data_IF_381245735783
#
_entry.id   IF_381245735783
#
_cell.length_a   1.000
_cell.length_b   1.000
_cell.length_c   1.000
_cell.angle_alpha   90.00
_cell.angle_beta   90.00
_cell.angle_gamma   90.00
#
_symmetry.space_group_name_H-M   'P 1'
#
loop_
_entity.id
_entity.type
_entity.pdbx_description
1 polymer ?
#
# COMPACT_ATOMS: atom_id res chain seq x y z
N UNK A 1 -16.16 -3.65 -4.57
CA UNK A 1 -15.76 -2.98 -4.26
C UNK A 1 -15.27 -1.86 -5.27
N UNK A 2 -15.00 -0.65 -5.11
CA UNK A 2 -14.09 0.20 -6.02
C UNK A 2 -12.66 0.28 -5.94
N UNK A 3 -11.86 0.52 -4.84
CA UNK A 3 -10.69 0.49 -4.67
C UNK A 3 -10.34 0.65 -2.93
N UNK A 4 -9.07 1.16 -2.72
CA UNK A 4 -9.04 1.62 -0.90
C UNK A 4 -8.47 0.09 -0.60
N UNK A 5 -7.71 -0.82 -1.19
CA UNK A 5 -7.49 -2.07 -0.37
C UNK A 5 -5.82 -1.58 0.01
N UNK A 6 -5.99 -1.72 1.27
CA UNK A 6 -4.65 -1.17 2.21
C UNK A 6 -4.55 -2.42 3.21
N UNK A 7 -5.56 -3.69 3.48
CA UNK A 7 -5.03 -4.71 4.35
C UNK A 7 -6.29 -5.91 4.21
N UNK A 8 -5.36 -6.82 5.04
CA UNK A 8 -6.68 -8.58 4.65
C UNK A 8 -7.73 -8.42 4.49
N UNK A 9 -8.19 -7.15 5.28
CA UNK A 9 -9.67 -7.61 5.16
C UNK A 9 -10.59 -7.20 4.25
N UNK A 10 -10.16 -6.03 3.58
CA UNK A 10 -10.27 -5.49 2.46
C UNK A 10 -10.53 -6.56 1.06
N UNK A 11 -9.23 -6.78 1.38
CA UNK A 11 -8.63 -8.18 0.64
C UNK A 11 -9.57 -8.89 0.60
N UNK A 12 -9.94 -9.91 1.46
CA UNK A 12 -11.11 -10.88 2.00
C UNK A 12 -12.07 -10.33 1.25
N UNK A 13 -12.75 -9.61 1.90
CA UNK A 13 -14.27 -9.18 1.24
C UNK A 13 -14.17 -9.33 -0.28
N UNK A 14 -12.88 -8.69 -1.12
CA UNK A 14 -13.23 -8.61 -2.39
C UNK A 14 -13.34 -10.17 -2.58
N UNK A 15 -12.39 -11.32 -2.50
CA UNK A 15 -12.27 -12.35 -2.49
C UNK A 15 -13.94 -12.89 -2.41
N UNK A 16 -14.31 -12.47 -1.37
CA UNK A 16 -15.92 -12.94 -1.09
C UNK A 16 -16.67 -12.26 -1.81
N UNK A 17 -16.53 -11.38 -2.40
CA UNK A 17 -17.61 -10.52 -3.42
C UNK A 17 -17.38 -11.47 -5.11
N UNK A 18 -16.63 -11.87 -5.10
CA UNK A 18 -16.50 -12.74 -6.54
C UNK A 18 -15.62 -12.22 -7.11
N UNK A 19 -14.38 -11.21 -6.66
CA UNK A 19 -12.92 -10.97 -7.36
C UNK A 19 -12.03 -12.10 -7.43
N UNK A 20 -11.31 -11.75 -8.44
CA UNK A 20 -10.30 -12.43 -8.50
C UNK A 20 -8.46 -12.43 -8.19
N UNK A 21 -9.08 -10.87 -8.11
CA UNK A 21 -7.67 -10.20 -7.66
C UNK A 21 -8.14 -8.66 -7.22
N UNK A 22 -6.76 -8.23 -6.69
CA UNK A 22 -7.12 -6.77 -5.99
C UNK A 22 -6.04 -5.86 -6.58
N UNK A 23 -6.20 -4.67 -6.77
CA UNK A 23 -4.87 -4.09 -7.60
C UNK A 23 -4.90 -2.56 -6.17
N UNK A 24 -3.66 -3.04 -5.85
CA UNK A 24 -3.30 -1.67 -5.14
C UNK A 24 -2.22 -1.09 -5.24
N UNK A 25 -2.12 0.72 -4.88
CA UNK A 25 -1.64 1.24 -5.47
C UNK A 25 -1.51 2.25 -4.35
N UNK A 26 -1.84 2.86 -3.65
CA UNK A 26 -1.22 4.16 -2.75
C UNK A 26 -0.84 3.14 -1.20
N UNK A 27 -1.16 2.04 -0.67
CA UNK A 27 -0.51 1.18 0.09
C UNK A 27 0.89 0.97 0.01
N UNK A 28 1.26 0.78 -1.50
CA UNK A 28 2.77 0.16 -1.79
C UNK A 28 3.11 1.62 -1.95
N UNK A 29 2.68 3.30 -2.66
CA UNK A 29 3.89 3.85 -2.33
C UNK A 29 3.78 4.16 -1.17
N UNK A 30 3.43 3.81 0.01
CA UNK A 30 3.87 4.30 1.39
C UNK A 30 5.30 2.77 1.89
N UNK A 31 4.54 1.59 1.62
CA UNK A 31 4.96 0.63 2.52
C UNK A 31 5.41 -0.86 0.94
N UNK A 32 6.48 -0.71 0.32
CA UNK A 32 6.85 -1.54 -0.91
C UNK A 32 6.38 -3.20 -0.54
N UNK A 33 6.75 -3.25 0.95
CA UNK A 33 6.83 -4.45 1.67
C UNK A 33 5.54 -4.99 2.19
N UNK A 34 4.28 -4.19 1.80
CA UNK A 34 3.64 -4.54 2.66
C UNK A 34 2.43 -5.94 2.28
N UNK A 35 2.76 -6.29 0.96
CA UNK A 35 2.44 -7.66 0.40
C UNK A 35 3.00 -8.88 1.27
N UNK A 36 3.97 -8.79 1.72
CA UNK A 36 5.01 -9.75 2.06
C UNK A 36 4.88 -10.00 3.66
N UNK A 37 4.77 -8.85 4.20
CA UNK A 37 4.50 -8.26 5.47
C UNK A 37 2.86 -8.81 5.90
N UNK A 38 2.07 -8.24 5.41
CA UNK A 38 0.36 -9.38 5.21
C UNK A 38 0.82 -10.83 4.83
N UNK A 39 1.65 -11.36 4.63
CA UNK A 39 1.66 -13.00 3.74
C UNK A 39 1.97 -13.26 5.41
N UNK A 40 2.76 -12.51 6.15
CA UNK A 40 3.44 -13.28 7.39
C UNK A 40 2.65 -12.77 8.84
N UNK A 41 2.13 -11.95 8.80
CA UNK A 41 1.30 -11.13 9.70
C UNK A 41 -0.37 -10.63 8.65
N UNK A 42 -1.44 -11.14 8.27
CA UNK A 42 -2.47 -10.71 8.48
C UNK A 42 -3.20 -9.60 8.96
N UNK A 43 -2.75 -9.23 10.24
CA UNK A 43 -3.09 -8.34 11.00
C UNK A 43 -2.52 -7.17 10.77
N UNK A 44 -1.83 -6.99 10.14
CA UNK A 44 -0.88 -5.65 9.80
C UNK A 44 -1.12 -4.92 8.98
N UNK A 45 -1.48 -4.13 9.82
CA UNK A 45 -1.52 -2.50 9.80
C UNK A 45 -1.43 -1.77 8.58
N UNK A 46 -1.83 -1.47 7.31
CA UNK A 46 -1.31 0.08 6.19
C UNK A 46 -1.13 0.91 6.66
N UNK A 47 -0.06 1.62 6.58
CA UNK A 47 0.05 3.28 6.95
C UNK A 47 -0.43 4.38 6.03
N UNK A 48 -0.99 3.80 4.78
CA UNK A 48 -1.54 4.86 4.35
C UNK A 48 -2.40 5.34 4.78
N UNK A 49 -2.65 6.13 4.87
CA UNK A 49 -3.98 7.18 5.55
C UNK A 49 -5.07 8.04 4.20
N UNK A 50 -4.44 7.39 3.64
CA UNK A 50 -6.07 7.86 2.39
C UNK A 50 -6.12 9.46 2.23
N UNK A 51 -4.96 10.14 2.34
CA UNK A 51 -5.07 11.92 2.42
C UNK A 51 -4.73 12.15 1.04
N UNK A 52 -4.87 11.21 -0.10
CA UNK A 52 -4.75 11.69 -1.62
C UNK A 52 -3.52 13.15 -1.82
N UNK A 53 -2.68 13.26 -0.98
CA UNK A 53 -1.35 13.99 -1.55
C UNK A 53 -0.37 13.45 -2.47
N UNK A 54 -0.48 12.21 -2.21
CA UNK A 54 0.33 11.28 -3.54
C UNK A 54 -0.53 11.57 -4.70
N UNK A 55 -1.45 12.00 -5.24
CA UNK A 55 -2.22 12.17 -6.36
C UNK A 55 -1.53 13.15 -6.98
N UNK A 56 -1.45 14.33 -6.76
CA UNK A 56 -0.71 15.84 -7.27
C UNK A 56 1.12 15.36 -7.54
N UNK A 57 1.19 14.62 -7.65
CA UNK A 57 2.63 14.21 -7.58
C UNK A 57 3.42 12.97 -8.53
N UNK A 58 2.05 13.08 -9.31
CA UNK A 58 1.99 12.02 -10.57
C UNK A 58 2.98 12.78 -12.19
N UNK A 59 2.71 14.12 -11.70
CA UNK A 59 3.62 14.87 -12.91
C UNK A 59 4.86 14.81 -12.69
N UNK A 60 5.02 14.78 -11.89
CA UNK A 60 6.69 14.27 -11.58
C UNK A 60 7.69 13.24 -11.00
N UNK A 61 7.00 12.42 -10.88
CA UNK A 61 7.02 11.16 -9.98
C UNK A 61 6.24 10.50 -8.87
N UNK A 62 5.44 9.60 -9.00
CA UNK A 62 4.26 9.23 -8.22
C UNK A 62 4.52 8.59 -6.92
N UNK A 63 4.75 9.49 -5.63
CA UNK A 63 5.33 9.04 -4.62
C UNK A 63 4.31 8.68 -3.37
N UNK A 64 4.53 8.44 -2.16
CA UNK A 64 3.49 9.12 -0.95
C UNK A 64 4.68 9.96 -0.40
N UNK A 65 4.27 11.16 -0.23
CA UNK A 65 4.50 12.21 0.36
C UNK A 65 5.72 12.77 1.95
N UNK A 66 4.67 11.38 2.71
CA UNK A 66 5.25 10.86 3.99
C UNK A 66 6.31 10.02 4.39
N UNK A 67 6.69 9.85 3.34
CA UNK A 67 7.89 8.97 2.92
C UNK A 67 9.21 9.94 2.30
N UNK A 68 10.19 9.81 3.05
CA UNK A 68 11.53 10.89 2.85
C UNK A 68 12.45 10.08 1.40
N UNK A 69 12.04 11.50 0.20
CA UNK A 69 13.26 11.19 -0.59
C UNK A 69 13.93 10.48 -0.90
N UNK A 70 15.12 10.86 0.61
CA UNK A 70 16.28 9.99 0.56
C UNK A 70 16.12 8.46 1.07
N UNK A 71 14.91 7.94 1.66
CA UNK A 71 14.86 6.54 1.85
C UNK A 71 14.42 5.53 0.76
N UNK A 72 16.00 4.53 0.85
CA UNK A 72 15.85 3.62 -0.35
C UNK A 72 14.53 3.26 -0.78
N UNK A 73 14.17 2.57 -1.48
CA UNK A 73 12.50 1.82 -1.78
C UNK A 73 13.40 0.04 -2.26
N UNK A 74 14.06 -0.11 -1.33
CA UNK A 74 15.15 -1.51 -1.33
C UNK A 74 14.20 -2.41 -0.56
N UNK A 75 14.47 -3.46 -0.31
CA UNK A 75 14.21 -5.26 0.22
C UNK A 75 14.43 -4.66 1.77
N UNK A 76 15.11 -4.06 1.94
CA UNK A 76 15.09 -3.71 3.46
C UNK A 76 13.81 -2.43 3.79
N UNK A 77 13.03 -2.40 3.80
CA UNK A 77 12.10 -1.07 3.54
C UNK A 77 11.54 -1.21 5.21
N UNK A 78 12.12 -0.04 6.00
CA UNK A 78 11.40 0.17 7.07
C UNK A 78 11.94 -0.97 8.22
N UNK A 79 13.29 -1.78 8.06
CA UNK A 79 14.12 -1.99 8.59
C UNK A 79 15.28 -0.97 9.08
N UNK A 80 15.95 -0.56 10.46
CA UNK A 80 16.71 0.31 10.75
C UNK A 80 18.28 -0.28 10.53
#
# INVERSE_FOLDING_TARGET
LLGGITGKPVMDRAMSEGFEFVAMARALLREPDLVNRLREDASTPSLCIHCNKCMPTNFTGTRCVLVDRATTRRETWGTP
#
